data_IF_655743352607
#
_entry.id   IF_655743352607
#
_cell.length_a   1.000
_cell.length_b   1.000
_cell.length_c   1.000
_cell.angle_alpha   90.00
_cell.angle_beta   90.00
_cell.angle_gamma   90.00
#
_symmetry.space_group_name_H-M   'P 1'
#
loop_
_entity.id
_entity.type
_entity.pdbx_description
1 polymer ?
#
# COMPACT_ATOMS: atom_id res chain seq x y z
N UNK A 1 15.15 -51.11 12.44
CA UNK A 1 13.78 -50.86 11.53
C UNK A 1 13.42 -49.54 11.38
N UNK A 2 14.20 -49.05 10.31
CA UNK A 2 14.55 -47.77 9.59
C UNK A 2 13.61 -47.50 8.48
N UNK A 3 11.86 -47.23 9.15
CA UNK A 3 11.01 -46.39 8.07
C UNK A 3 11.22 -45.19 7.22
N UNK A 4 11.60 -46.08 5.97
CA UNK A 4 11.76 -44.93 4.53
C UNK A 4 10.26 -44.33 4.71
N UNK A 5 10.20 -43.00 4.64
CA UNK A 5 8.77 -42.36 4.11
C UNK A 5 8.93 -41.85 2.79
N UNK A 6 8.64 -42.57 1.59
CA UNK A 6 8.70 -41.96 0.18
C UNK A 6 7.74 -40.76 0.21
N UNK A 7 8.42 -39.57 -0.21
CA UNK A 7 7.76 -38.42 -0.28
C UNK A 7 7.63 -38.59 -1.88
N UNK A 8 6.45 -39.08 -2.84
CA UNK A 8 6.29 -38.93 -4.01
C UNK A 8 6.13 -37.25 -3.90
N UNK A 9 7.06 -36.81 -4.79
CA UNK A 9 6.39 -35.13 -5.42
C UNK A 9 6.31 -35.44 -6.97
N UNK A 10 5.05 -35.95 -6.87
CA UNK A 10 4.39 -35.83 -8.51
C UNK A 10 4.93 -35.02 -9.36
N UNK A 11 5.92 -34.53 -10.53
CA UNK A 11 6.20 -34.11 -11.12
C UNK A 11 5.43 -33.51 -12.50
N UNK A 12 4.70 -32.40 -11.30
CA UNK A 12 3.80 -31.48 -12.34
C UNK A 12 4.80 -30.29 -13.38
N UNK A 13 5.40 -30.94 -14.30
CA UNK A 13 5.55 -30.28 -15.66
C UNK A 13 4.94 -30.84 -16.92
N UNK A 14 3.83 -30.51 -17.25
CA UNK A 14 3.32 -30.85 -18.69
C UNK A 14 3.11 -29.66 -19.14
N UNK A 15 3.83 -29.70 -20.36
CA UNK A 15 3.28 -28.18 -20.95
C UNK A 15 1.74 -28.48 -21.36
N UNK A 16 1.59 -27.47 -21.37
CA UNK A 16 -0.26 -27.55 -22.05
C UNK A 16 -0.88 -27.86 -23.11
N UNK A 17 -1.35 -29.02 -23.02
CA UNK A 17 -1.84 -29.71 -24.15
C UNK A 17 -2.88 -28.81 -24.34
N UNK A 18 -3.61 -28.76 -25.87
CA UNK A 18 -4.25 -27.99 -26.35
C UNK A 18 -5.70 -27.74 -26.18
N UNK A 19 -6.22 -27.86 -25.29
CA UNK A 19 -7.68 -27.58 -24.79
C UNK A 19 -7.83 -26.71 -23.83
N UNK A 20 -8.91 -26.13 -24.41
CA UNK A 20 -9.11 -24.60 -23.86
C UNK A 20 -9.68 -24.91 -22.57
N UNK A 21 -8.87 -24.80 -21.08
CA UNK A 21 -9.91 -25.02 -20.10
C UNK A 21 -10.79 -23.92 -19.86
N UNK A 22 -11.97 -24.54 -19.40
CA UNK A 22 -13.09 -23.73 -19.78
C UNK A 22 -13.74 -22.93 -18.23
N UNK A 23 -13.10 -23.78 -17.23
CA UNK A 23 -13.64 -23.14 -16.05
C UNK A 23 -12.55 -22.96 -15.13
N UNK A 24 -12.42 -22.14 -13.94
CA UNK A 24 -10.90 -21.61 -13.32
C UNK A 24 -11.37 -21.84 -11.81
N UNK A 25 -11.13 -22.86 -11.12
CA UNK A 25 -10.69 -22.04 -9.51
C UNK A 25 -10.20 -21.46 -8.51
N UNK A 26 -11.11 -20.83 -7.89
CA UNK A 26 -10.43 -19.10 -7.73
C UNK A 26 -10.18 -19.53 -6.02
N UNK A 27 -9.31 -19.25 -5.37
CA UNK A 27 -9.01 -19.03 -3.64
C UNK A 27 -8.98 -17.14 -3.31
N UNK A 28 -9.98 -16.80 -2.28
CA UNK A 28 -10.24 -15.29 -2.27
C UNK A 28 -9.36 -15.26 -0.69
N UNK A 29 -9.02 -13.53 -0.25
CA UNK A 29 -8.67 -13.19 0.83
C UNK A 29 -9.68 -13.20 1.69
N UNK A 30 -10.32 -14.25 2.28
CA UNK A 30 -11.81 -14.40 2.87
C UNK A 30 -11.48 -15.81 3.91
N UNK A 31 -11.82 -15.90 5.21
CA UNK A 31 -11.45 -17.62 5.32
C UNK A 31 -12.45 -18.60 5.25
N UNK A 32 -11.97 -18.91 4.06
CA UNK A 32 -12.69 -20.16 3.23
C UNK A 32 -11.89 -20.90 2.66
N UNK A 33 -12.21 -21.79 3.41
CA UNK A 33 -11.10 -23.42 3.06
C UNK A 33 -11.40 -23.87 1.93
N UNK A 34 -12.23 -23.45 0.91
CA UNK A 34 -12.26 -23.98 -0.08
C UNK A 34 -12.30 -23.39 -1.19
N UNK A 35 -11.59 -23.74 -2.56
CA UNK A 35 -11.71 -22.86 -3.92
C UNK A 35 -13.09 -22.59 -4.25
N UNK A 36 -13.63 -21.63 -5.44
CA UNK A 36 -14.87 -21.83 -6.06
C UNK A 36 -14.34 -21.60 -7.28
N UNK A 37 -15.62 -22.40 -7.88
CA UNK A 37 -15.08 -22.74 -9.50
C UNK A 37 -15.97 -21.56 -10.28
N UNK A 38 -15.76 -21.14 -11.47
CA UNK A 38 -16.10 -20.12 -12.31
C UNK A 38 -15.93 -20.35 -13.39
N UNK A 39 -16.91 -19.77 -14.35
CA UNK A 39 -16.33 -19.80 -15.95
C UNK A 39 -15.81 -18.97 -16.40
N UNK A 40 -14.85 -19.42 -16.99
CA UNK A 40 -14.36 -18.51 -18.15
C UNK A 40 -14.84 -17.96 -19.65
N UNK A 41 -15.32 -17.07 -19.44
CA UNK A 41 -15.82 -16.53 -20.50
C UNK A 41 -15.30 -16.56 -22.46
N UNK A 42 -15.77 -16.34 -22.87
CA UNK A 42 -15.10 -16.70 -24.32
C UNK A 42 -13.90 -15.55 -24.23
N UNK A 43 -14.46 -14.83 -24.20
CA UNK A 43 -13.10 -12.89 -24.14
C UNK A 43 -12.24 -13.31 -23.45
N UNK A 44 -11.78 -14.26 -22.91
CA UNK A 44 -10.70 -14.38 -21.80
C UNK A 44 -9.66 -15.86 -21.81
N UNK A 45 -10.88 -16.68 -22.62
CA UNK A 45 -10.72 -18.05 -22.95
C UNK A 45 -8.91 -18.17 -23.12
N UNK A 46 -7.90 -18.97 -23.10
CA UNK A 46 -6.49 -18.93 -23.27
C UNK A 46 -6.16 -18.04 -22.55
N UNK A 47 -7.11 -16.59 -21.93
CA UNK A 47 -5.33 -15.75 -21.55
C UNK A 47 -5.84 -15.79 -19.96
N UNK A 48 -6.98 -16.49 -19.04
CA UNK A 48 -6.60 -16.50 -17.98
C UNK A 48 -5.55 -18.39 -17.48
N UNK A 49 -4.67 -17.84 -16.50
CA UNK A 49 -3.56 -18.82 -16.46
C UNK A 49 -3.51 -18.69 -14.56
N UNK A 50 -3.82 -20.19 -13.99
CA UNK A 50 -2.98 -20.50 -12.75
C UNK A 50 -2.15 -18.86 -12.01
N UNK A 51 -2.19 -18.80 -11.11
CA UNK A 51 -1.57 -17.54 -10.34
C UNK A 51 -1.67 -16.23 -10.77
N UNK A 52 -2.90 -15.92 -11.77
CA UNK A 52 -3.61 -15.11 -11.84
C UNK A 52 -4.71 -14.26 -10.95
N UNK A 53 -4.95 -12.81 -10.76
CA UNK A 53 -5.94 -12.40 -10.32
C UNK A 53 -7.29 -12.34 -11.37
N UNK A 54 -8.42 -12.88 -10.38
CA UNK A 54 -9.63 -12.21 -11.65
C UNK A 54 -10.92 -11.59 -10.43
N UNK A 55 -11.33 -10.83 -10.99
CA UNK A 55 -12.36 -10.24 -10.57
C UNK A 55 -13.81 -10.84 -11.05
N UNK A 56 -14.45 -11.78 -9.61
CA UNK A 56 -15.39 -12.28 -10.18
C UNK A 56 -16.51 -11.47 -8.93
N UNK A 57 -18.35 -12.22 -9.18
CA UNK A 57 -19.03 -11.69 -8.80
C UNK A 57 -19.34 -12.69 -7.48
N UNK A 58 -19.02 -12.20 -6.09
CA UNK A 58 -19.13 -13.22 -5.19
C UNK A 58 -20.05 -12.06 -3.94
N UNK A 59 -21.13 -12.69 -3.44
CA UNK A 59 -22.60 -12.40 -3.18
C UNK A 59 -23.39 -11.03 -3.88
N UNK A 60 -23.06 -9.88 -3.41
CA UNK A 60 -24.08 -8.81 -3.90
C UNK A 60 -22.62 -7.60 -4.72
N UNK A 61 -21.14 -7.89 -4.42
CA UNK A 61 -20.48 -7.30 -4.93
C UNK A 61 -19.34 -8.14 -6.00
N UNK A 62 -18.11 -7.24 -6.64
CA UNK A 62 -17.50 -8.28 -7.05
C UNK A 62 -16.16 -8.20 -6.40
N UNK A 63 -15.11 -9.21 -6.20
CA UNK A 63 -13.82 -9.15 -5.50
C UNK A 63 -12.68 -9.74 -6.10
N UNK A 64 -11.42 -9.31 -5.66
CA UNK A 64 -10.40 -10.02 -6.44
C UNK A 64 -10.81 -11.32 -6.08
N UNK A 65 -10.11 -12.71 -6.58
CA UNK A 65 -9.64 -13.84 -6.30
C UNK A 65 -8.34 -14.20 -7.18
N UNK A 66 -7.79 -15.00 -6.92
CA UNK A 66 -6.55 -15.79 -7.16
C UNK A 66 -7.26 -17.29 -8.29
N UNK A 67 -6.77 -17.47 -9.23
CA UNK A 67 -6.96 -18.45 -9.69
C UNK A 67 -5.38 -19.84 -9.15
N UNK A 68 -5.96 -20.91 -8.62
CA UNK A 68 -5.06 -21.55 -8.20
C UNK A 68 -5.01 -23.07 -8.64
N UNK A 69 -6.36 -23.41 -9.69
CA UNK A 69 -6.26 -24.52 -11.05
C UNK A 69 -7.45 -24.27 -11.78
N UNK A 70 -7.10 -25.11 -13.26
CA UNK A 70 -8.09 -24.58 -13.74
C UNK A 70 -8.19 -26.02 -14.65
N UNK A 71 -10.00 -25.94 -14.18
CA UNK A 71 -10.82 -27.44 -14.77
C UNK A 71 -11.50 -27.43 -16.47
N UNK A 72 -11.80 -28.69 -16.37
CA UNK A 72 -12.74 -28.95 -17.39
C UNK A 72 -14.00 -29.70 -17.70
N UNK A 73 -14.23 -29.99 -16.56
CA UNK A 73 -15.74 -30.79 -16.00
C UNK A 73 -16.54 -29.38 -14.60
N UNK A 74 -17.14 -29.70 -14.46
CA UNK A 74 -17.95 -29.46 -13.67
C UNK A 74 -19.42 -30.34 -13.02
N UNK A 75 -19.27 -31.22 -12.65
CA UNK A 75 -20.33 -32.09 -12.51
C UNK A 75 -21.01 -32.11 -10.99
N UNK A 76 -21.39 -30.97 -10.33
CA UNK A 76 -22.16 -30.88 -9.13
C UNK A 76 -23.41 -29.67 -9.81
N UNK A 77 -24.87 -29.85 -9.54
CA UNK A 77 -25.89 -29.34 -9.74
C UNK A 77 -26.10 -27.99 -9.51
N UNK A 78 -24.99 -27.26 -9.11
CA UNK A 78 -24.65 -25.36 -8.96
C UNK A 78 -24.23 -24.79 -10.35
N UNK A 79 -25.69 -23.50 -10.56
CA UNK A 79 -25.27 -22.86 -11.66
C UNK A 79 -23.81 -22.25 -11.39
N UNK A 80 -22.54 -22.31 -12.08
CA UNK A 80 -21.58 -21.07 -12.08
C UNK A 80 -21.94 -19.93 -12.57
N UNK A 81 -20.65 -18.79 -11.59
CA UNK A 81 -20.96 -17.38 -12.16
C UNK A 81 -19.79 -17.39 -13.39
N UNK A 82 -19.75 -16.11 -14.00
CA UNK A 82 -18.56 -15.79 -14.97
C UNK A 82 -17.80 -15.06 -14.57
N UNK A 83 -16.64 -15.04 -14.66
CA UNK A 83 -15.27 -14.13 -14.41
C UNK A 83 -15.58 -12.87 -15.06
N UNK A 84 -15.83 -11.89 -14.08
CA UNK A 84 -16.03 -10.52 -14.87
C UNK A 84 -14.90 -9.96 -15.56
N UNK A 85 -13.64 -10.15 -14.84
CA UNK A 85 -12.28 -9.09 -15.65
C UNK A 85 -11.20 -9.82 -15.20
N UNK A 86 -10.45 -9.62 -15.78
CA UNK A 86 -8.88 -9.82 -15.13
C UNK A 86 -7.99 -8.19 -15.01
N UNK A 87 -7.34 -8.51 -13.84
CA UNK A 87 -6.71 -7.14 -13.53
C UNK A 87 -5.31 -7.41 -14.02
N UNK A 88 -4.82 -8.49 -14.51
CA UNK A 88 -3.55 -8.58 -14.83
C UNK A 88 -3.15 -9.51 -16.49
N UNK A 89 -2.63 -9.33 -16.90
CA UNK A 89 -1.74 -10.12 -17.99
C UNK A 89 -1.13 -11.43 -17.68
N UNK A 90 -0.56 -11.31 -16.96
CA UNK A 90 0.28 -12.63 -16.79
C UNK A 90 0.22 -12.93 -15.26
N UNK A 91 1.01 -13.81 -14.86
CA UNK A 91 0.42 -14.50 -13.50
C UNK A 91 1.01 -13.74 -12.54
N UNK A 92 1.06 -13.63 -11.06
CA UNK A 92 1.89 -12.63 -10.40
C UNK A 92 2.18 -13.74 -9.43
N UNK A 93 1.52 -14.97 -8.60
CA UNK A 93 2.08 -15.77 -8.51
C UNK A 93 2.33 -16.88 -9.24
N UNK A 94 3.25 -17.60 -8.80
CA UNK A 94 4.16 -18.72 -9.74
C UNK A 94 3.74 -19.89 -9.09
N UNK A 95 4.20 -21.30 -9.73
CA UNK A 95 3.26 -22.49 -9.15
C UNK A 95 4.19 -22.46 -7.57
N UNK A 96 5.49 -22.40 -7.09
CA UNK A 96 6.32 -22.56 -6.13
C UNK A 96 5.72 -21.87 -4.97
N UNK A 97 5.15 -20.75 -5.19
CA UNK A 97 4.24 -19.81 -4.26
C UNK A 97 3.23 -20.34 -3.74
N UNK A 98 2.14 -21.03 -5.10
CA UNK A 98 1.29 -21.38 -4.66
C UNK A 98 1.21 -22.37 -3.95
N UNK A 99 2.23 -23.48 -4.00
CA UNK A 99 2.47 -24.53 -3.37
C UNK A 99 2.66 -24.24 -1.79
N UNK A 100 4.15 -23.55 -1.47
CA UNK A 100 4.21 -22.74 -0.35
C UNK A 100 3.02 -22.37 0.66
N UNK A 101 2.13 -21.28 -0.45
CA UNK A 101 0.98 -20.84 0.58
C UNK A 101 0.08 -21.88 0.83
N UNK A 102 -0.36 -22.82 -0.26
CA UNK A 102 -1.15 -23.53 0.33
C UNK A 102 -1.04 -24.79 1.18
N UNK A 103 0.30 -24.88 1.65
CA UNK A 103 1.20 -25.77 2.61
C UNK A 103 1.03 -24.65 3.89
N UNK A 104 1.30 -23.57 3.92
CA UNK A 104 1.35 -22.96 4.53
C UNK A 104 -0.21 -22.43 5.62
N UNK A 105 -0.76 -22.32 4.58
CA UNK A 105 -2.79 -22.35 4.88
C UNK A 105 -3.31 -23.73 5.67
N UNK A 106 -3.01 -24.95 5.15
CA UNK A 106 -3.09 -25.69 5.70
C UNK A 106 -2.37 -25.76 7.45
N UNK A 107 -1.28 -25.64 7.57
CA UNK A 107 -0.36 -25.74 8.39
C UNK A 107 -0.35 -24.91 9.77
N UNK A 108 -1.41 -23.48 9.15
CA UNK A 108 -1.44 -23.01 10.09
C UNK A 108 -3.20 -22.40 10.54
N UNK A 109 -4.07 -23.53 9.48
CA UNK A 109 -5.40 -23.45 9.61
C UNK A 109 -6.04 -22.04 9.57
N UNK A 110 -5.29 -21.03 7.93
CA UNK A 110 -5.69 -19.99 7.39
C UNK A 110 -5.98 -20.85 6.28
N UNK A 111 -7.03 -19.47 5.55
CA UNK A 111 -7.31 -19.79 4.23
C UNK A 111 -5.95 -19.63 2.92
N UNK A 112 -6.48 -20.67 1.86
CA UNK A 112 -5.00 -20.52 1.05
C UNK A 112 -5.09 -19.09 0.61
N UNK A 113 -6.30 -18.53 0.22
CA UNK A 113 -6.53 -16.82 -0.42
C UNK A 113 -5.39 -16.05 0.65
N UNK A 114 -6.04 -15.76 2.24
CA UNK A 114 -5.25 -15.11 2.54
C UNK A 114 -3.55 -15.25 2.90
N UNK A 115 -3.36 -17.14 2.49
CA UNK A 115 -1.86 -17.50 2.68
C UNK A 115 -1.49 -16.42 1.79
N UNK A 116 -1.98 -16.38 0.51
CA UNK A 116 -1.09 -16.05 -1.00
C UNK A 116 -1.24 -14.47 -0.90
N UNK A 117 -2.23 -13.79 -0.44
CA UNK A 117 -2.73 -12.63 0.19
C UNK A 117 -1.50 -11.99 0.95
N UNK A 118 -0.80 -12.79 2.14
CA UNK A 118 0.18 -12.33 3.04
C UNK A 118 1.49 -12.67 2.33
N UNK A 119 1.66 -13.12 1.42
CA UNK A 119 2.96 -13.38 0.51
C UNK A 119 3.40 -12.39 -0.43
N UNK A 120 2.09 -11.86 -0.85
CA UNK A 120 2.46 -10.75 -1.83
C UNK A 120 2.65 -9.57 -1.18
N UNK A 121 3.54 -8.31 -2.15
CA UNK A 121 3.76 -7.25 -1.71
C UNK A 121 2.08 -6.43 -1.14
N UNK A 122 2.53 -5.36 -0.14
CA UNK A 122 1.40 -4.60 0.11
C UNK A 122 1.23 -3.78 -0.86
N UNK A 123 0.05 -2.78 -1.64
CA UNK A 123 -0.27 -2.55 -2.68
C UNK A 123 -0.64 -2.91 -3.84
N UNK A 124 -0.37 -4.41 -4.02
CA UNK A 124 -0.75 -5.22 -5.28
C UNK A 124 -3.07 -4.58 -5.64
N UNK A 125 -3.10 -5.07 -4.35
CA UNK A 125 -4.51 -4.69 -4.75
C UNK A 125 -4.88 -2.98 -4.68
N UNK A 126 -4.40 -2.18 -4.19
CA UNK A 126 -4.06 -0.59 -3.89
C UNK A 126 -3.81 -0.11 -5.19
N UNK A 127 -4.38 -0.54 -6.28
CA UNK A 127 -4.75 0.66 -7.39
C UNK A 127 -5.03 1.47 -7.57
N UNK A 128 -4.96 2.16 -6.12
CA UNK A 128 -5.31 3.80 -6.07
C UNK A 128 -4.03 4.91 -6.16
N UNK A 129 -2.93 3.91 -6.30
CA UNK A 129 -2.02 4.76 -6.12
C UNK A 129 -1.00 4.49 -7.62
N UNK A 130 -1.75 3.96 -8.50
CA UNK A 130 -1.28 3.60 -10.18
C UNK A 130 -1.86 5.53 -10.87
N UNK A 131 -1.07 6.13 -11.15
CA UNK A 131 -1.87 7.06 -12.51
C UNK A 131 -1.24 6.79 -13.87
N UNK A 132 -2.43 6.99 -14.72
CA UNK A 132 -1.82 6.48 -15.87
C UNK A 132 -1.95 7.94 -16.95
N UNK A 133 -1.11 7.96 -17.63
CA UNK A 133 -0.98 9.43 -18.89
C UNK A 133 -1.08 8.55 -19.88
N UNK A 134 -1.57 8.76 -20.95
CA UNK A 134 -1.83 8.31 -22.33
C UNK A 134 -0.26 8.97 -22.99
N UNK A 135 0.88 8.17 -23.44
CA UNK A 135 1.58 7.95 -24.34
C UNK A 135 1.39 8.44 -25.94
N UNK A 136 2.78 8.85 -26.51
CA UNK A 136 2.51 9.40 -27.96
C UNK A 136 2.46 8.19 -28.93
N UNK A 137 2.52 6.85 -28.59
CA UNK A 137 2.33 5.49 -28.84
C UNK A 137 0.38 5.63 -28.90
N UNK A 138 -0.16 5.72 -27.82
CA UNK A 138 -1.44 5.95 -27.46
C UNK A 138 -1.95 6.66 -28.30
N UNK A 139 -1.36 7.94 -28.63
CA UNK A 139 -2.02 8.66 -28.94
C UNK A 139 -2.46 8.25 -30.60
N UNK A 140 -1.19 7.80 -31.40
CA UNK A 140 -1.18 7.48 -32.74
C UNK A 140 -2.29 6.18 -32.72
N UNK A 141 -2.21 5.36 -31.92
CA UNK A 141 -2.81 4.43 -31.70
C UNK A 141 -4.59 4.50 -31.85
N UNK A 142 -4.92 5.50 -30.93
CA UNK A 142 -6.38 6.31 -31.14
C UNK A 142 -6.71 6.62 -32.40
N UNK A 143 -5.86 7.18 -33.12
CA UNK A 143 -5.94 7.94 -34.72
C UNK A 143 -5.96 6.40 -35.81
N UNK A 144 -5.15 5.42 -35.47
CA UNK A 144 -4.91 4.58 -36.81
C UNK A 144 -6.20 3.28 -36.61
N UNK A 145 -7.28 3.37 -35.45
CA UNK A 145 -8.39 2.56 -35.23
C UNK A 145 -8.21 1.10 -34.82
N UNK A 146 -6.89 0.34 -34.90
CA UNK A 146 -6.29 -0.98 -34.59
C UNK A 146 -6.89 -1.18 -33.23
N UNK A 147 -7.61 -0.71 -32.46
CA UNK A 147 -7.90 -1.14 -30.82
C UNK A 147 -9.31 -1.59 -30.62
N UNK A 148 -9.48 -2.33 -29.96
CA UNK A 148 -10.22 -2.90 -29.34
C UNK A 148 -11.58 -2.01 -28.47
N UNK A 149 -12.82 -2.12 -28.35
CA UNK A 149 -13.91 -1.19 -28.05
C UNK A 149 -13.28 -0.81 -26.55
N UNK A 150 -13.27 -1.45 -26.03
CA UNK A 150 -12.62 -0.90 -24.49
C UNK A 150 -11.48 -0.22 -23.95
N UNK A 151 -10.50 -0.71 -25.43
CA UNK A 151 -9.04 0.17 -25.15
C UNK A 151 -9.01 1.72 -25.78
N UNK A 152 -10.38 1.65 -26.64
CA UNK A 152 -10.47 3.01 -27.52
C UNK A 152 -11.42 4.02 -26.29
N UNK A 153 -12.28 3.22 -25.40
CA UNK A 153 -13.03 4.09 -24.46
C UNK A 153 -11.69 4.61 -22.80
N UNK A 154 -10.87 3.84 -23.02
CA UNK A 154 -9.98 4.03 -22.41
C UNK A 154 -9.10 4.88 -22.19
N UNK A 155 -8.72 4.66 -23.13
CA UNK A 155 -7.22 6.19 -24.24
C UNK A 155 -7.95 7.18 -24.39
N UNK A 156 -9.26 7.27 -24.78
CA UNK A 156 -10.02 8.93 -25.09
C UNK A 156 -10.62 9.37 -23.77
N UNK A 157 -10.68 8.13 -22.89
CA UNK A 157 -11.21 9.06 -21.16
C UNK A 157 -9.61 9.47 -21.42
N UNK A 158 -8.20 9.03 -20.85
CA UNK A 158 -7.10 9.12 -20.31
C UNK A 158 -6.49 10.83 -21.36
N UNK A 159 -6.73 10.40 -22.90
CA UNK A 159 -6.18 11.62 -23.73
C UNK A 159 -7.12 13.43 -23.25
N UNK A 160 -7.74 13.07 -22.63
CA UNK A 160 -8.36 14.27 -22.42
C UNK A 160 -8.07 15.33 -20.86
N UNK A 161 -7.21 14.43 -20.53
CA UNK A 161 -6.91 14.97 -18.70
C UNK A 161 -5.10 14.14 -18.84
N UNK A 162 -4.37 15.12 -18.00
CA UNK A 162 -3.03 14.97 -17.79
C UNK A 162 -2.49 14.03 -17.44
N UNK A 163 -3.35 13.13 -16.31
CA UNK A 163 -3.25 11.95 -15.74
C UNK A 163 -4.77 11.68 -15.32
N UNK A 164 -4.69 10.20 -15.14
CA UNK A 164 -6.08 9.01 -14.79
C UNK A 164 -5.41 8.74 -13.42
N UNK A 165 -6.27 8.32 -12.58
CA UNK A 165 -6.27 6.93 -11.78
C UNK A 165 -7.41 5.71 -12.36
N UNK A 166 -7.15 4.23 -12.06
CA UNK A 166 -7.71 3.38 -11.84
C UNK A 166 -9.39 3.71 -11.58
N UNK A 167 -9.98 3.91 -10.30
CA UNK A 167 -11.01 4.60 -10.16
C UNK A 167 -11.74 6.01 -10.78
N UNK A 168 -11.05 6.61 -11.20
CA UNK A 168 -11.39 7.75 -12.39
C UNK A 168 -12.26 6.89 -13.62
N UNK A 169 -10.84 6.16 -14.07
CA UNK A 169 -11.50 4.98 -15.26
C UNK A 169 -12.72 4.43 -15.07
N UNK A 170 -13.31 3.76 -14.09
CA UNK A 170 -13.63 2.50 -13.37
C UNK A 170 -15.59 3.52 -13.92
N UNK A 171 -15.27 4.82 -12.71
CA UNK A 171 -16.04 5.64 -12.13
C UNK A 171 -16.94 5.80 -13.56
N UNK A 172 -16.07 6.65 -14.43
CA UNK A 172 -16.08 7.21 -16.16
C UNK A 172 -16.76 6.45 -16.84
N UNK A 173 -16.22 4.96 -17.16
CA UNK A 173 -16.47 4.23 -18.02
C UNK A 173 -17.75 3.24 -17.76
N UNK A 174 -17.68 2.77 -16.89
CA UNK A 174 -18.37 1.89 -15.93
C UNK A 174 -18.25 0.73 -16.73
N UNK A 175 -19.84 0.10 -17.48
CA UNK A 175 -19.51 -1.44 -18.14
C UNK A 175 -18.53 -1.06 -19.60
N UNK A 176 -18.19 0.18 -20.25
CA UNK A 176 -17.35 0.26 -20.66
C UNK A 176 -15.68 0.23 -20.35
N UNK A 177 -15.35 0.00 -19.45
CA UNK A 177 -14.09 -0.25 -18.79
C UNK A 177 -13.79 -1.87 -18.58
N UNK A 178 -12.57 -2.46 -18.76
CA UNK A 178 -12.11 -3.26 -18.71
C UNK A 178 -10.34 -3.26 -18.11
N UNK A 179 -10.76 -4.06 -16.80
CA UNK A 179 -9.19 -3.85 -16.26
C UNK A 179 -8.29 -4.39 -17.28
N UNK A 180 -8.70 -5.64 -18.07
CA UNK A 180 -8.10 -6.67 -18.94
C UNK A 180 -7.43 -5.81 -20.11
N UNK A 181 -8.31 -4.37 -20.55
CA UNK A 181 -7.35 -3.53 -21.68
C UNK A 181 -6.83 -2.70 -20.94
N UNK A 182 -7.02 -2.36 -19.90
CA UNK A 182 -6.02 -1.56 -19.09
C UNK A 182 -4.63 -2.01 -19.12
N UNK A 183 -4.62 -3.29 -18.27
CA UNK A 183 -3.71 -3.87 -18.29
C UNK A 183 -2.50 -4.20 -19.47
N UNK A 184 -3.39 -4.45 -20.57
CA UNK A 184 -2.95 -5.12 -22.24
C UNK A 184 -2.54 -3.17 -22.79
N UNK A 185 -3.16 -2.10 -22.39
CA UNK A 185 -2.37 -0.93 -22.61
C UNK A 185 -1.33 -0.51 -22.09
N UNK A 186 -1.08 -0.84 -20.45
CA UNK A 186 0.16 -0.65 -19.84
C UNK A 186 1.15 -1.40 -20.19
N UNK A 187 1.14 -2.69 -20.64
CA UNK A 187 1.99 -3.71 -21.12
C UNK A 187 2.59 -3.11 -22.37
N UNK A 188 1.56 -2.75 -23.53
CA UNK A 188 2.17 -2.21 -24.79
C UNK A 188 2.52 -1.34 -24.62
N UNK A 189 2.50 -0.47 -24.02
CA UNK A 189 3.46 0.84 -23.81
C UNK A 189 2.61 2.24 -24.27
N UNK A 190 1.39 2.05 -24.24
CA UNK A 190 0.25 3.06 -24.76
C UNK A 190 -0.01 3.92 -23.68
N UNK A 191 -0.04 3.36 -22.71
CA UNK A 191 -0.03 4.30 -21.32
C UNK A 191 1.54 4.15 -20.39
N UNK A 192 1.66 5.48 -20.17
CA UNK A 192 2.80 5.60 -19.13
C UNK A 192 2.45 5.86 -17.64
N UNK A 193 3.06 4.57 -16.94
CA UNK A 193 2.51 4.76 -15.56
C UNK A 193 3.32 5.44 -14.69
N UNK A 194 3.21 6.09 -13.49
CA UNK A 194 3.57 6.52 -11.84
C UNK A 194 2.75 6.30 -11.19
N UNK A 195 3.99 6.00 -10.31
CA UNK A 195 3.03 5.89 -8.70
C UNK A 195 3.24 7.22 -7.86
N UNK A 196 2.60 7.53 -7.49
CA UNK A 196 2.36 7.98 -5.80
C UNK A 196 2.70 7.68 -4.92
N UNK A 197 3.88 8.12 -5.02
CA UNK A 197 4.67 7.78 -3.56
C UNK A 197 3.96 8.81 -2.50
N UNK A 198 2.96 8.13 -1.68
CA UNK A 198 2.31 9.25 -0.41
C UNK A 198 4.28 9.31 0.21
N UNK A 199 4.58 10.25 0.14
CA UNK A 199 5.11 10.73 1.20
C UNK A 199 4.39 10.44 2.35
N UNK A 200 5.36 9.49 3.65
CA UNK A 200 4.73 9.66 5.26
C UNK A 200 4.23 10.61 5.44
N UNK A 201 2.87 10.94 5.61
CA UNK A 201 1.92 12.04 6.79
C UNK A 201 2.87 11.43 8.26
N UNK A 202 4.35 11.63 8.33
CA UNK A 202 4.34 11.70 9.70
C UNK A 202 4.25 12.78 10.26
N UNK A 203 2.91 13.17 11.11
CA UNK A 203 1.94 14.09 11.38
C UNK A 203 2.93 14.90 12.05
N UNK A 204 3.70 16.24 12.12
CA UNK A 204 4.22 17.05 12.19
C UNK A 204 3.31 17.75 13.68
N UNK A 205 4.06 17.67 14.69
CA UNK A 205 3.29 18.18 15.60
C UNK A 205 4.39 19.55 16.00
N UNK A 206 3.55 21.21 15.89
CA UNK A 206 3.89 22.14 16.19
C UNK A 206 4.16 21.89 17.74
N UNK A 207 5.48 22.29 18.20
CA UNK A 207 5.87 22.59 19.49
C UNK A 207 6.68 24.14 20.16
N UNK A 208 5.81 24.13 20.52
CA UNK A 208 6.65 26.15 21.45
C UNK A 208 7.88 25.05 21.94
N UNK A 209 8.90 26.04 21.83
CA UNK A 209 10.03 25.36 22.22
C UNK A 209 10.93 26.72 22.39
N UNK A 210 11.90 26.60 22.95
CA UNK A 210 12.59 27.77 23.53
C UNK A 210 14.62 27.74 23.53
N UNK A 211 14.80 28.67 23.22
CA UNK A 211 16.63 28.92 22.93
C UNK A 211 16.78 30.03 23.37
N UNK A 212 18.11 30.34 23.86
CA UNK A 212 18.80 31.33 23.72
C UNK A 212 18.59 32.33 22.35
N UNK A 213 19.01 33.68 23.19
CA UNK A 213 18.61 34.58 21.71
C UNK A 213 20.00 34.65 21.00
N UNK A 214 20.17 34.75 19.77
CA UNK A 214 21.35 34.34 18.90
C UNK A 214 22.37 35.63 19.38
N UNK A 215 22.31 36.54 20.16
CA UNK A 215 23.38 37.75 20.19
C UNK A 215 22.98 37.62 21.99
N UNK A 216 23.53 37.51 22.67
CA UNK A 216 23.69 37.36 24.28
C UNK A 216 24.72 38.45 24.42
N UNK A 217 24.23 38.91 25.56
CA UNK A 217 24.41 40.23 26.71
C UNK A 217 26.00 39.32 26.89
N UNK A 218 27.19 40.63 27.82
CA UNK A 218 28.14 39.83 28.44
C UNK A 218 27.96 39.05 29.39
N UNK A 219 28.94 37.98 29.00
CA UNK A 219 28.42 37.00 30.61
C UNK A 219 28.43 37.74 31.93
N UNK A 220 29.29 38.90 32.29
CA UNK A 220 28.99 40.00 33.78
C UNK A 220 27.67 40.50 33.63
N UNK A 221 27.05 40.81 32.19
CA UNK A 221 25.77 41.68 32.79
C UNK A 221 24.87 40.60 32.52
N UNK A 222 24.96 39.63 32.00
CA UNK A 222 23.60 37.98 32.22
C UNK A 222 23.77 37.61 33.58
N UNK A 223 25.20 37.62 34.51
CA UNK A 223 25.31 37.14 35.92
C UNK A 223 25.00 38.51 36.69
N UNK A 224 24.69 39.54 36.34
CA UNK A 224 24.12 40.31 36.91
C UNK A 224 22.77 40.42 36.90
N UNK A 225 21.89 40.35 35.86
CA UNK A 225 20.50 39.99 35.26
C UNK A 225 20.24 38.85 36.14
N UNK A 226 20.87 37.89 36.12
CA UNK A 226 20.30 36.82 37.02
C UNK A 226 20.95 36.32 38.34
N UNK A 227 21.39 37.80 39.00
CA UNK A 227 22.00 37.38 40.38
C UNK A 227 20.77 37.12 41.45
N UNK A 228 19.64 37.71 41.41
CA UNK A 228 18.33 37.44 42.03
C UNK A 228 17.36 36.29 41.87
N UNK A 229 17.78 35.68 41.05
CA UNK A 229 16.72 34.31 40.44
C UNK A 229 17.19 33.05 40.23
N UNK A 230 17.48 32.66 40.70
CA UNK A 230 17.84 31.42 41.09
C UNK A 230 17.45 30.11 39.71
N UNK A 231 15.93 30.10 39.90
CA UNK A 231 15.57 29.59 38.76
C UNK A 231 15.13 30.09 37.57
N UNK A 232 15.73 31.49 37.09
CA UNK A 232 15.94 32.10 36.28
C UNK A 232 17.33 31.30 35.80
N UNK A 233 18.53 31.38 36.19
CA UNK A 233 19.60 30.67 36.15
C UNK A 233 20.08 29.18 35.49
N UNK A 234 18.78 28.63 36.36
CA UNK A 234 19.06 27.31 36.24
C UNK A 234 18.39 26.83 34.95
N UNK A 235 17.00 27.69 34.21
CA UNK A 235 16.21 28.00 33.24
C UNK A 235 17.28 27.98 32.45
N UNK A 236 18.25 29.13 32.35
CA UNK A 236 19.40 30.00 31.45
C UNK A 236 20.58 28.73 31.19
N UNK A 237 21.42 28.26 32.20
CA UNK A 237 22.30 27.45 32.08
C UNK A 237 21.33 25.94 31.24
N UNK A 238 20.20 25.71 31.27
CA UNK A 238 19.89 24.26 30.62
C UNK A 238 19.60 24.37 29.29
N UNK A 239 19.46 25.84 29.01
CA UNK A 239 19.22 26.46 27.47
C UNK A 239 20.24 26.52 27.22
N UNK A 240 21.24 26.56 27.53
CA UNK A 240 22.79 27.04 26.43
C UNK A 240 23.17 25.35 26.65
N UNK A 241 22.44 24.44 27.36
CA UNK A 241 23.43 22.77 26.64
C UNK A 241 22.43 22.36 25.68
N UNK A 242 21.11 22.81 25.74
CA UNK A 242 19.77 22.23 24.55
C UNK A 242 19.17 22.89 24.35
N UNK A 243 17.97 23.20 23.32
CA UNK A 243 16.94 23.66 23.05
C UNK A 243 15.52 22.56 23.62
N UNK A 244 14.62 22.98 24.22
CA UNK A 244 13.80 22.52 25.07
C UNK A 244 12.45 22.69 24.78
N UNK A 245 11.44 21.85 24.80
CA UNK A 245 10.20 22.55 24.45
C UNK A 245 9.40 22.73 26.07
N UNK A 246 8.03 23.51 25.92
CA UNK A 246 7.47 24.08 27.05
C UNK A 246 7.42 22.85 27.76
N UNK A 247 6.96 21.81 27.74
CA UNK A 247 6.44 20.19 28.18
C UNK A 247 7.75 19.53 28.94
N UNK A 248 8.54 19.65 28.35
CA UNK A 248 9.93 19.05 28.78
C UNK A 248 10.55 19.96 29.57
N UNK A 249 10.48 21.39 29.37
CA UNK A 249 10.74 22.22 30.32
C UNK A 249 10.22 21.72 31.78
N UNK A 250 9.12 21.93 31.99
CA UNK A 250 7.96 21.94 33.33
C UNK A 250 8.18 20.31 33.96
N UNK A 251 9.04 19.27 32.51
CA UNK A 251 9.09 18.52 33.46
C UNK A 251 10.61 18.36 34.05
N UNK A 252 11.40 18.71 33.60
CA UNK A 252 12.57 18.87 34.20
C UNK A 252 12.80 19.76 35.31
N UNK A 253 12.22 21.29 35.37
CA UNK A 253 11.93 21.94 36.56
C UNK A 253 10.36 22.49 36.28
N UNK A 254 10.01 22.07 37.54
CA UNK A 254 8.87 22.39 38.11
C UNK A 254 8.70 24.26 38.25
N UNK A 255 7.45 24.57 37.51
CA UNK A 255 7.21 26.32 37.16
C UNK A 255 8.46 26.62 36.84
N UNK A 256 8.95 26.33 35.79
CA UNK A 256 10.13 26.09 34.91
C UNK A 256 9.36 28.03 33.60
N UNK A 257 8.29 27.43 33.59
CA UNK A 257 7.49 28.48 32.67
C UNK A 257 7.46 29.64 33.07
N UNK A 258 7.14 29.71 34.28
CA UNK A 258 7.33 31.16 35.29
C UNK A 258 8.42 31.62 34.72
N UNK A 259 9.60 31.06 35.05
CA UNK A 259 10.76 32.13 34.74
C UNK A 259 11.52 32.28 33.46
N UNK A 260 11.10 31.54 32.53
CA UNK A 260 10.64 31.94 31.08
C UNK A 260 10.15 33.15 30.70
N UNK A 261 9.27 33.63 31.18
CA UNK A 261 8.69 34.91 31.42
C UNK A 261 9.70 36.13 31.47
N UNK A 262 10.42 35.83 32.98
CA UNK A 262 11.21 36.63 33.09
C UNK A 262 12.47 36.94 32.51
N UNK A 263 12.52 35.58 31.76
CA UNK A 263 14.23 35.41 31.18
C UNK A 263 14.06 36.37 29.79
N UNK A 264 12.70 36.42 28.88
CA UNK A 264 12.06 37.13 28.04
C UNK A 264 12.09 38.15 27.66
N UNK A 265 11.71 39.01 29.23
CA UNK A 265 11.79 40.36 29.54
C UNK A 265 13.02 41.15 29.64
N UNK A 266 13.99 39.91 30.05
CA UNK A 266 15.41 40.11 30.08
C UNK A 266 16.00 40.21 29.05
N UNK A 267 15.37 39.88 27.69
CA UNK A 267 15.30 39.68 26.49
C UNK A 267 16.79 38.41 26.36
N UNK A 268 16.96 37.44 26.82
CA UNK A 268 18.03 36.48 27.21
C UNK A 268 17.40 34.93 26.54
N UNK A 269 16.49 34.92 25.95
CA UNK A 269 15.65 33.46 25.50
C UNK A 269 14.51 34.59 24.31
N UNK A 270 14.32 33.29 23.24
CA UNK A 270 13.07 33.32 22.37
C UNK A 270 12.10 32.19 22.53
N UNK A 271 10.60 32.40 22.51
CA UNK A 271 9.99 31.49 21.97
C UNK A 271 9.88 31.01 20.46
N UNK A 272 10.00 29.78 20.40
CA UNK A 272 9.53 29.89 19.08
C UNK A 272 8.87 28.58 18.35
N UNK A 273 8.16 28.60 17.50
CA UNK A 273 6.87 27.35 17.10
C UNK A 273 8.29 26.29 16.25
N UNK A 274 8.09 25.22 16.38
CA UNK A 274 9.60 24.18 15.59
C UNK A 274 8.59 23.20 15.22
N UNK A 275 8.68 23.03 14.27
CA UNK A 275 7.74 21.64 13.79
C UNK A 275 8.78 20.52 13.77
N UNK A 276 8.47 19.51 14.77
CA UNK A 276 8.70 18.39 15.30
C UNK A 276 7.90 16.86 14.45
N UNK A 277 8.61 15.97 14.09
CA UNK A 277 7.89 14.57 13.15
C UNK A 277 7.61 14.11 14.97
N UNK A 278 6.31 13.61 15.07
CA UNK A 278 5.74 12.72 16.07
C UNK A 278 6.26 11.55 15.78
N UNK A 279 7.03 11.20 16.94
CA UNK A 279 7.61 10.30 17.30
C UNK A 279 6.63 9.22 17.07
N UNK A 280 6.61 8.20 17.05
CA UNK A 280 5.64 7.30 16.87
C UNK A 280 5.66 6.43 18.78
N UNK A 281 3.93 6.51 18.86
CA UNK A 281 3.57 6.42 20.24
C UNK A 281 4.53 4.97 20.77
N UNK A 282 5.72 5.04 21.43
CA UNK A 282 6.07 4.18 22.39
C UNK A 282 5.35 3.83 23.46
N UNK A 283 4.63 2.57 23.36
CA UNK A 283 3.98 2.90 25.09
C UNK A 283 5.22 2.27 26.05
N UNK A 284 4.74 3.14 26.87
CA UNK A 284 6.14 3.16 28.10
C UNK A 284 4.97 1.46 29.40
N UNK A 285 5.98 0.60 28.96
CA UNK A 285 5.43 -0.25 29.43
C UNK A 285 6.19 -1.83 29.34
N UNK A 286 7.47 -1.59 28.07
CA UNK A 286 8.02 -3.17 28.09
C UNK A 286 9.03 -3.18 29.15
N UNK A 287 8.79 -3.10 30.40
CA UNK A 287 10.08 -3.84 31.19
C UNK A 287 10.72 -4.94 30.60
N UNK A 288 11.80 -4.35 30.54
CA UNK A 288 13.11 -5.44 30.43
C UNK A 288 13.09 -6.54 31.69
N UNK A 289 12.32 -7.71 31.27
CA UNK A 289 13.10 -8.40 32.30
C UNK A 289 13.80 -9.63 31.25
#
# INVERSE_FOLDING_TARGET
MTTQIQTEIDSFNEKPSGDAKALAEVVFNLPLQEPFTYIIPPQFQGNVRVGMRVLVPFGRRCITGYVVNLADKWDKPIALKTIADLPDTEPIVNAEMLSLTQWLGEYYQSSWGEAIRAALPAGLDDESREEFAISEIGTEALTSGSLSKSAVHILSFISKQPKATLKQCQRALGKSFSAYALARLKQEGFLQTSHQTRKSKVGYQFVKSVRLVSRLPGEKEIDRLLKRSPKQKLVFDLLQQKEINLSELETLIPGGQSALRGLKEKKLVEVFTEKKEREAFVPEGTMNQ
#
